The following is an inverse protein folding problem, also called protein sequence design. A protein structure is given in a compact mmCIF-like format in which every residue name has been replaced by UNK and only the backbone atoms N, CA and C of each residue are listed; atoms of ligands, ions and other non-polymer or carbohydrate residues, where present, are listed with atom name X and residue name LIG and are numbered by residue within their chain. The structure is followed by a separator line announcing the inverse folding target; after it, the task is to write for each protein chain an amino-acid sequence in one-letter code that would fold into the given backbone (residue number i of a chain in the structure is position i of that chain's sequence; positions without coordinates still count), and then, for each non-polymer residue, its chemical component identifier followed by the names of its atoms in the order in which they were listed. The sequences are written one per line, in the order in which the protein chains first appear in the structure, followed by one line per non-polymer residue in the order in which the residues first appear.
data_IF_404519995167
#
_entry.id   IF_404519995167
#
_cell.length_a   1.000
_cell.length_b   1.000
_cell.length_c   1.000
_cell.angle_alpha   90.00
_cell.angle_beta   90.00
_cell.angle_gamma   90.00
#
_symmetry.space_group_name_H-M   'P 1'
#
loop_
_entity.id
_entity.type
_entity.pdbx_description
1 polymer ?
#
# COMPACT_ATOMS: atom_id res chain seq x y z
N UNK A 1 1.54 -5.87 1.09
CA UNK A 1 1.02 -4.74 1.92
C UNK A 1 2.08 -3.75 2.38
N UNK A 2 1.11 -2.49 2.24
CA UNK A 2 1.65 -0.80 2.26
C UNK A 2 1.22 -0.30 3.33
N UNK A 3 2.31 -0.10 4.17
CA UNK A 3 1.90 0.98 5.65
C UNK A 3 2.28 2.46 5.17
N UNK A 4 1.56 3.55 5.67
CA UNK A 4 1.32 4.92 4.98
C UNK A 4 1.38 5.51 6.44
N UNK A 5 2.17 6.38 6.28
CA UNK A 5 2.63 7.71 6.80
C UNK A 5 2.28 8.69 6.21
N UNK A 6 1.50 9.88 6.56
CA UNK A 6 1.45 11.26 5.79
C UNK A 6 2.35 11.71 5.70
N UNK A 7 3.28 12.84 5.17
CA UNK A 7 3.72 13.71 5.24
C UNK A 7 3.14 15.06 5.82
N UNK A 8 4.08 16.26 5.63
CA UNK A 8 3.56 17.16 6.66
C UNK A 8 2.49 18.13 5.67
N UNK A 9 2.70 17.93 4.44
CA UNK A 9 1.52 17.90 3.74
C UNK A 9 0.01 17.51 3.50
N UNK A 10 0.64 16.08 3.80
CA UNK A 10 -0.47 15.27 3.86
C UNK A 10 -1.19 15.49 5.17
N UNK A 11 -0.48 15.56 6.10
CA UNK A 11 -1.54 16.08 7.27
C UNK A 11 -2.33 17.41 7.80
N UNK A 12 -1.11 18.66 6.89
CA UNK A 12 -1.75 19.78 6.58
C UNK A 12 -3.29 19.33 6.10
N UNK A 13 -3.12 18.58 4.95
CA UNK A 13 -4.21 18.08 4.27
C UNK A 13 -5.39 17.10 4.11
N UNK A 14 -5.64 16.66 5.26
CA UNK A 14 -5.98 15.34 6.31
C UNK A 14 -7.59 15.54 5.61
N UNK A 15 -8.56 16.19 5.35
CA UNK A 15 -9.52 16.43 4.97
C UNK A 15 -9.84 15.62 3.76
N UNK A 16 -8.68 15.96 2.74
CA UNK A 16 -8.83 15.04 1.46
C UNK A 16 -8.69 13.62 1.55
N UNK A 17 -8.40 13.06 2.47
CA UNK A 17 -7.82 11.82 2.49
C UNK A 17 -8.58 10.51 2.17
N UNK A 18 -9.77 11.09 2.05
CA UNK A 18 -10.68 9.60 1.26
C UNK A 18 -10.80 9.99 0.02
N UNK A 19 -10.68 11.35 -0.68
CA UNK A 19 -10.58 11.43 -1.98
C UNK A 19 -8.92 11.33 -2.75
N UNK A 20 -8.15 11.31 -1.95
CA UNK A 20 -6.78 10.85 -2.17
C UNK A 20 -6.72 9.60 -2.44
N UNK A 21 -7.49 8.55 -1.22
CA UNK A 21 -7.78 7.19 -1.83
C UNK A 21 -8.38 6.59 -2.58
N UNK A 22 -9.67 7.53 -2.85
CA UNK A 22 -10.66 7.32 -4.10
C UNK A 22 -9.76 7.34 -5.53
N UNK A 23 -8.93 8.29 -6.02
CA UNK A 23 -7.91 8.32 -6.67
C UNK A 23 -6.77 7.31 -6.86
N UNK A 24 -6.54 6.98 -5.77
CA UNK A 24 -5.32 6.43 -5.89
C UNK A 24 -5.92 4.84 -6.44
N UNK A 25 -7.12 4.12 -5.84
CA UNK A 25 -7.88 3.00 -5.82
C UNK A 25 -7.90 3.33 -7.40
N UNK A 26 -8.41 4.17 -7.92
CA UNK A 26 -8.42 3.92 -9.54
C UNK A 26 -7.33 4.37 -10.59
N UNK A 27 -6.17 5.20 -9.70
CA UNK A 27 -5.17 5.07 -10.92
C UNK A 27 -4.42 3.26 -10.61
N UNK A 28 -5.17 2.78 -9.45
CA UNK A 28 -4.08 1.44 -9.02
C UNK A 28 -4.54 0.35 -10.14
N UNK A 29 -5.84 1.02 -9.97
CA UNK A 29 -6.63 -0.41 -11.01
C UNK A 29 -6.40 -0.57 -12.71
N UNK A 30 -6.35 0.93 -12.77
CA UNK A 30 -5.59 1.34 -14.44
C UNK A 30 -4.22 1.20 -14.62
N UNK A 31 -3.23 0.49 -13.46
CA UNK A 31 -2.03 0.22 -13.11
C UNK A 31 -2.28 -1.29 -12.92
N UNK A 32 -3.03 -2.47 -13.32
CA UNK A 32 -3.41 -3.19 -12.90
C UNK A 32 -2.97 -3.72 -10.99
N UNK A 33 -3.13 -2.77 -10.30
CA UNK A 33 -2.95 -3.02 -8.68
C UNK A 33 -4.74 -3.26 -8.34
N UNK A 34 -4.83 -4.14 -7.61
CA UNK A 34 -6.49 -4.37 -6.75
C UNK A 34 -6.17 -4.21 -5.20
N UNK A 35 -6.63 -2.48 -4.66
CA UNK A 35 -6.80 -2.79 -3.22
C UNK A 35 -7.85 -4.46 -2.39
N UNK A 36 -7.09 -5.40 -2.27
CA UNK A 36 -8.40 -5.71 -1.10
C UNK A 36 -8.79 -5.77 -0.09
N UNK A 37 -7.65 -4.48 0.48
CA UNK A 37 -8.65 -3.74 1.69
C UNK A 37 -7.76 -2.97 1.90
N UNK A 38 -8.19 -1.66 2.79
CA UNK A 38 -7.78 -0.44 2.96
C UNK A 38 -8.25 0.06 4.16
N UNK A 39 -7.50 0.20 5.23
CA UNK A 39 -7.96 1.19 6.81
C UNK A 39 -7.09 2.29 6.55
N UNK A 40 -7.56 3.24 7.42
CA UNK A 40 -7.00 4.51 8.23
C UNK A 40 -6.67 3.49 9.72
N UNK A 41 -5.91 3.97 9.93
CA UNK A 41 -5.55 3.54 11.28
C UNK A 41 -4.63 4.71 12.53
N UNK A 42 -5.01 4.36 13.99
CA UNK A 42 -4.71 4.91 15.07
C UNK A 42 -3.80 3.94 15.35
N UNK A 43 -2.29 4.80 15.80
CA UNK A 43 -0.76 4.50 16.33
C UNK A 43 0.40 4.59 15.10
N UNK A 44 1.02 3.71 14.76
CA UNK A 44 2.73 3.98 13.87
C UNK A 44 2.76 4.63 12.60
N UNK A 45 0.88 3.90 12.33
CA UNK A 45 0.80 4.45 11.04
C UNK A 45 -0.74 5.00 10.79
N UNK A 46 -0.52 6.16 9.54
CA UNK A 46 -2.06 6.98 9.51
C UNK A 46 -2.83 5.74 8.36
N UNK A 47 -2.39 4.89 7.59
CA UNK A 47 -3.11 4.00 7.04
C UNK A 47 -2.34 2.58 6.63
N UNK A 48 -2.94 1.96 5.98
CA UNK A 48 -2.42 0.42 5.57
C UNK A 48 -3.67 -0.47 4.50
N UNK A 49 -3.14 -0.69 3.72
CA UNK A 49 -3.65 -1.26 2.45
C UNK A 49 -3.13 -2.45 2.29
N UNK A 50 -3.41 -3.38 2.06
CA UNK A 50 -3.04 -4.67 0.78
C UNK A 50 -3.42 -4.48 -0.35
N UNK A 51 -2.48 -4.44 -1.13
CA UNK A 51 -2.70 -4.66 -2.79
C UNK A 51 -2.44 -5.91 -3.44
N UNK A 52 -2.81 -5.84 -4.12
CA UNK A 52 -2.10 -6.97 -4.84
C UNK A 52 -2.16 -6.45 -6.79
N UNK A 53 -0.91 -7.25 -7.12
CA UNK A 53 -0.80 -6.87 -8.76
C UNK A 53 -0.27 -8.68 -9.11
N UNK A 54 -0.09 -8.19 -10.83
CA UNK A 54 0.45 -9.87 -11.14
C UNK A 54 1.83 -9.96 -10.59
N UNK A 55 2.66 -8.69 -10.18
CA UNK A 55 4.01 -8.68 -9.98
C UNK A 55 4.38 -7.70 -8.80
N UNK A 56 5.57 -7.36 -8.21
CA UNK A 56 6.15 -6.69 -7.53
C UNK A 56 6.79 -5.34 -7.89
N UNK A 57 7.22 -5.64 -9.10
CA UNK A 57 7.19 -4.39 -9.85
C UNK A 57 6.15 -3.12 -10.07
N UNK A 58 5.14 -4.05 -10.16
CA UNK A 58 3.44 -3.44 -10.85
C UNK A 58 3.30 -2.34 -9.46
N UNK A 59 3.37 -3.35 -8.23
CA UNK A 59 3.41 -2.54 -6.88
C UNK A 59 4.33 -1.62 -6.79
N UNK A 60 5.36 -1.43 -6.94
CA UNK A 60 6.26 -0.72 -7.26
C UNK A 60 6.40 0.78 -7.79
N UNK A 61 6.18 0.34 -9.03
CA UNK A 61 5.49 1.28 -9.79
C UNK A 61 4.34 2.44 -9.20
N UNK A 62 2.93 1.58 -8.72
CA UNK A 62 2.15 2.58 -8.07
C UNK A 62 2.90 2.63 -7.17
N UNK A 63 3.34 2.44 -6.52
CA UNK A 63 3.21 3.20 -4.85
C UNK A 63 4.41 4.68 -4.74
N UNK A 64 5.67 4.28 -6.16
CA UNK A 64 6.30 5.42 -6.33
C UNK A 64 5.04 6.84 -7.10
N UNK A 65 4.17 5.94 -8.15
CA UNK A 65 3.28 7.19 -8.28
C UNK A 65 2.22 7.74 -7.05
N UNK A 66 2.19 7.40 -6.43
CA UNK A 66 1.52 8.06 -5.23
C UNK A 66 2.38 8.41 -4.32
N UNK A 67 3.18 8.08 -3.97
CA UNK A 67 4.39 8.62 -3.30
C UNK A 67 4.83 9.93 -3.93
N UNK A 68 5.09 9.75 -4.93
CA UNK A 68 5.60 11.38 -5.99
C UNK A 68 5.08 12.70 -5.85
N UNK A 69 3.48 12.26 -5.53
CA UNK A 69 2.57 13.55 -5.15
C UNK A 69 2.77 14.22 -4.05
N UNK A 70 3.56 14.01 -3.31
CA UNK A 70 4.22 14.53 -1.88
C UNK A 70 3.18 14.15 -0.79
N UNK A 71 2.05 13.70 -0.86
CA UNK A 71 0.71 12.99 0.25
C UNK A 71 1.55 12.19 1.40
N UNK A 72 1.78 11.58 0.99
CA UNK A 72 2.30 10.39 1.70
C UNK A 72 4.00 9.39 1.80
N UNK A 73 4.40 8.88 2.73
CA UNK A 73 5.36 8.08 2.89
C UNK A 73 5.04 6.56 2.91
N UNK A 74 5.67 5.65 2.38
CA UNK A 74 5.21 4.13 2.75
C UNK A 74 6.32 3.02 2.82
N UNK A 75 6.02 2.06 3.58
CA UNK A 75 6.76 0.90 3.89
C UNK A 75 5.90 -0.22 3.17
N UNK A 76 6.80 -0.79 2.20
CA UNK A 76 5.96 -1.80 1.59
C UNK A 76 6.71 -2.80 1.88
N UNK A 77 5.76 -4.28 2.30
CA UNK A 77 6.10 -5.56 2.68
C UNK A 77 5.43 -6.60 2.08
N UNK A 78 5.88 -7.44 1.14
CA UNK A 78 5.58 -8.57 0.51
C UNK A 78 5.34 -9.15 1.82
N UNK A 79 3.68 -10.13 1.78
CA UNK A 79 2.98 -10.34 2.75
C UNK A 79 2.71 -12.09 1.97
N UNK A 80 3.30 -13.32 2.96
CA UNK A 80 3.19 -14.56 2.12
C UNK A 80 1.66 -14.99 3.01
N UNK A 81 0.94 -15.65 2.14
CA UNK A 81 -0.20 -16.57 2.67
C UNK A 81 0.55 -17.65 3.31
N UNK A 82 -0.40 -18.45 4.21
CA UNK A 82 -0.10 -19.29 4.85
C UNK A 82 0.19 -20.41 4.74
N UNK A 83 0.13 -20.66 3.18
CA UNK A 83 0.46 -21.96 2.18
C UNK A 83 1.58 -21.52 1.56
N UNK A 84 1.89 -20.35 1.87
CA UNK A 84 3.26 -20.02 0.82
C UNK A 84 4.69 -19.95 1.76
N UNK A 85 3.93 -19.44 3.08
CA UNK A 85 4.91 -19.48 4.09
C UNK A 85 5.31 -21.06 4.78
N UNK A 86 4.11 -21.81 4.53
CA UNK A 86 4.22 -23.43 4.51
C UNK A 86 5.08 -24.14 3.89
N UNK A 87 5.22 -23.53 2.58
CA UNK A 87 5.97 -23.56 1.78
C UNK A 87 7.50 -23.86 2.21
N UNK A 88 7.46 -22.15 2.58
CA UNK A 88 9.05 -21.63 3.05
C UNK A 88 9.70 -22.59 3.92
N UNK A 89 8.55 -23.03 5.10
CA UNK A 89 9.19 -23.46 5.93
C UNK A 89 10.06 -24.99 5.94
N UNK A 90 9.30 -25.82 4.79
CA UNK A 90 9.98 -27.42 4.51
C UNK A 90 11.30 -26.77 3.94
N UNK A 91 11.82 -25.87 3.83
CA UNK A 91 13.00 -25.60 3.13
C UNK A 91 14.19 -25.20 4.71
N UNK A 92 13.32 -25.56 5.52
CA UNK A 92 14.30 -25.62 6.95
C UNK A 92 15.06 -26.35 7.39
N UNK A 93 16.08 -25.99 7.94
CA UNK A 93 17.02 -27.85 8.38
C UNK A 93 15.59 -28.35 9.77
#
# INVERSE_FOLDING_TARGET
MVLINWTEQGARDAKSTVQRYDAAEAAGAKMGVTFKSFYWTMGAHDAVGIVEAADDATVSRFILTVGAQGNIRTVTARAYTRDEMSQIMKGMP
#
